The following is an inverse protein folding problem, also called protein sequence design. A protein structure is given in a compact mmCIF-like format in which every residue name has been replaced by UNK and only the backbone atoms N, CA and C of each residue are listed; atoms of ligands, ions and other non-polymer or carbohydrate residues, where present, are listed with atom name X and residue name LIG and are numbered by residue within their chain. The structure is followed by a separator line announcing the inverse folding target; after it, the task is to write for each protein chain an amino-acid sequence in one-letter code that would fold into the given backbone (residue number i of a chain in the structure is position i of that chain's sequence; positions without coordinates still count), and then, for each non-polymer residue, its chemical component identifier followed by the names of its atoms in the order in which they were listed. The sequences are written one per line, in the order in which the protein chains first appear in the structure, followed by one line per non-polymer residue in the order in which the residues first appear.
data_IF_696375075136
#
_entry.id   IF_696375075136
#
_cell.length_a   1.000
_cell.length_b   1.000
_cell.length_c   1.000
_cell.angle_alpha   90.00
_cell.angle_beta   90.00
_cell.angle_gamma   90.00
#
_symmetry.space_group_name_H-M   'P 1'
#
loop_
_entity.id
_entity.type
_entity.pdbx_description
1 polymer ?
#
# COMPACT_ATOMS: atom_id res chain seq x y z
N UNK A 1 -1.23 -8.93 12.09
CA UNK A 1 -0.63 -7.78 12.07
C UNK A 1 1.15 -7.42 12.79
N UNK A 2 1.76 -6.61 12.49
CA UNK A 2 3.04 -6.54 12.80
C UNK A 2 3.11 -4.86 14.03
N UNK A 3 3.68 -4.98 14.94
CA UNK A 3 3.73 -4.08 15.25
C UNK A 3 5.42 -3.62 14.91
N UNK A 4 5.28 -1.60 14.39
CA UNK A 4 6.63 -1.25 13.82
C UNK A 4 6.29 0.57 13.95
N UNK A 5 7.36 0.65 14.25
CA UNK A 5 7.75 2.31 14.51
C UNK A 5 6.92 3.16 15.75
N UNK A 6 6.29 2.40 16.86
CA UNK A 6 5.43 2.95 17.76
C UNK A 6 3.68 2.78 17.07
N UNK A 7 3.46 1.86 16.18
CA UNK A 7 2.15 1.54 15.83
C UNK A 7 2.05 0.31 15.50
N UNK A 8 1.22 -0.20 14.86
CA UNK A 8 0.41 -1.46 14.55
C UNK A 8 0.51 -1.41 12.54
N UNK A 9 0.98 -2.41 12.03
CA UNK A 9 0.74 -2.37 10.44
C UNK A 9 -0.18 -3.48 10.43
N UNK A 10 -0.74 -3.56 9.37
CA UNK A 10 -1.77 -4.86 9.09
C UNK A 10 -1.29 -5.13 7.71
N UNK A 11 -0.38 -5.93 6.80
CA UNK A 11 -0.41 -6.17 5.26
C UNK A 11 -1.54 -7.25 4.79
N UNK A 12 -2.07 -6.59 3.62
CA UNK A 12 -3.38 -7.25 3.10
C UNK A 12 -2.50 -8.27 1.80
N UNK A 13 -1.45 -7.77 1.63
CA UNK A 13 -0.39 -8.67 0.43
C UNK A 13 -0.82 -8.07 -1.10
N UNK A 14 -0.30 -7.84 -1.83
CA UNK A 14 -0.60 -7.78 -2.99
C UNK A 14 -0.94 -8.49 -4.35
N UNK A 15 -0.51 -9.56 -3.91
CA UNK A 15 -0.83 -10.61 -5.21
C UNK A 15 -1.99 -10.73 -6.09
N UNK A 16 -2.98 -10.96 -4.85
CA UNK A 16 -4.44 -11.07 -5.47
C UNK A 16 -4.84 -9.77 -6.05
N UNK A 17 -4.84 -8.79 -6.10
CA UNK A 17 -4.77 -7.39 -6.44
C UNK A 17 -3.71 -6.82 -7.80
N UNK A 18 -2.95 -7.58 -7.56
CA UNK A 18 -1.71 -7.33 -9.02
C UNK A 18 -2.36 -8.45 -9.83
N UNK A 19 -2.50 -9.67 -9.63
CA UNK A 19 -3.14 -10.69 -10.40
C UNK A 19 -4.33 -10.33 -11.16
N UNK A 20 -5.53 -9.87 -10.30
CA UNK A 20 -6.91 -9.34 -11.09
C UNK A 20 -6.21 -8.20 -11.97
N UNK A 21 -5.02 -7.08 -11.41
CA UNK A 21 -5.10 -5.67 -12.22
C UNK A 21 -4.49 -5.99 -13.75
N UNK A 22 -3.42 -7.68 -13.68
CA UNK A 22 -2.88 -7.57 -15.06
C UNK A 22 -3.74 -8.45 -15.76
N UNK A 23 -5.02 -9.42 -15.68
CA UNK A 23 -5.34 -10.12 -15.88
C UNK A 23 -6.14 -8.85 -16.55
N UNK A 24 -6.55 -7.55 -16.21
CA UNK A 24 -7.56 -6.45 -16.76
C UNK A 24 -6.72 -5.88 -18.11
N UNK A 25 -5.31 -6.58 -18.31
CA UNK A 25 -4.77 -5.73 -19.23
C UNK A 25 -4.25 -6.71 -20.20
N UNK A 26 -5.17 -6.43 -21.52
CA UNK A 26 -4.71 -7.38 -22.98
C UNK A 26 -3.67 -7.28 -23.57
N UNK A 27 -2.25 -6.67 -22.65
CA UNK A 27 -1.20 -6.40 -23.85
C UNK A 27 -0.21 -7.12 -22.85
N UNK A 28 1.26 -7.38 -23.33
CA UNK A 28 2.00 -8.31 -22.53
C UNK A 28 3.20 -6.79 -22.11
N UNK A 29 2.98 -7.18 -20.32
CA UNK A 29 3.16 -6.62 -19.54
C UNK A 29 5.18 -6.69 -19.15
N UNK A 30 5.83 -6.13 -19.88
CA UNK A 30 7.24 -5.80 -19.91
C UNK A 30 7.95 -5.83 -18.67
N UNK A 31 7.67 -4.75 -17.96
CA UNK A 31 7.77 -3.99 -17.12
C UNK A 31 6.67 -3.27 -16.05
N UNK A 32 6.66 -3.58 -14.37
CA UNK A 32 5.78 -3.24 -13.72
C UNK A 32 6.40 -2.47 -12.64
N UNK A 33 6.58 -0.31 -12.84
CA UNK A 33 6.38 0.14 -12.30
C UNK A 33 5.44 0.58 -11.32
N UNK A 34 5.54 0.72 -9.88
CA UNK A 34 4.72 1.09 -9.05
C UNK A 34 4.80 2.53 -7.73
N UNK A 35 3.90 3.34 -8.02
CA UNK A 35 3.64 4.24 -6.87
C UNK A 35 2.91 3.81 -5.78
N UNK A 36 3.71 4.06 -4.52
CA UNK A 36 3.11 4.03 -3.12
C UNK A 36 2.11 5.28 -2.61
N UNK A 37 1.40 5.50 -2.27
CA UNK A 37 1.18 6.51 -1.52
C UNK A 37 0.86 6.62 0.24
N UNK A 38 1.15 7.43 1.01
CA UNK A 38 0.74 6.99 1.96
C UNK A 38 0.04 8.41 2.80
N UNK A 39 -1.76 8.44 3.06
CA UNK A 39 -2.22 9.73 3.21
C UNK A 39 -2.86 9.21 4.35
N UNK A 40 -2.92 10.18 5.24
CA UNK A 40 -3.78 10.00 6.63
C UNK A 40 -5.10 10.35 6.37
N UNK A 41 -5.68 9.28 7.39
CA UNK A 41 -7.12 9.57 7.91
C UNK A 41 -7.18 9.51 9.48
N UNK A 42 -8.06 10.40 10.11
CA UNK A 42 -8.12 10.51 11.48
C UNK A 42 -8.82 9.56 11.20
N UNK A 43 -8.71 8.06 12.61
CA UNK A 43 -9.20 7.16 13.05
C UNK A 43 -10.26 7.38 13.80
N UNK A 44 -10.43 7.97 14.19
CA UNK A 44 -11.67 8.48 15.54
C UNK A 44 -11.88 10.23 15.61
N UNK A 45 -12.90 10.96 15.86
CA UNK A 45 -12.67 12.25 16.00
C UNK A 45 -12.06 12.68 17.05
N UNK A 46 -11.73 11.86 17.80
CA UNK A 46 -11.19 12.34 19.40
C UNK A 46 -9.75 11.48 20.07
N UNK A 47 -9.19 10.74 18.84
CA UNK A 47 -7.92 9.89 19.28
C UNK A 47 -6.66 10.45 18.24
N UNK A 48 -5.79 10.42 19.19
CA UNK A 48 -4.59 10.58 18.59
C UNK A 48 -3.75 9.81 17.98
N UNK A 49 -4.61 8.72 17.62
CA UNK A 49 -4.18 7.67 16.81
C UNK A 49 -5.19 7.72 15.68
N UNK A 50 -4.01 7.61 13.94
CA UNK A 50 -4.14 8.08 12.49
C UNK A 50 -4.60 6.42 11.92
N UNK A 51 -5.39 6.49 11.03
CA UNK A 51 -5.03 5.47 10.13
C UNK A 51 -4.19 5.94 9.04
N UNK A 52 -3.10 5.15 8.30
CA UNK A 52 -2.72 5.62 7.29
C UNK A 52 -2.83 4.40 6.00
N UNK A 53 -3.86 4.31 5.09
CA UNK A 53 -3.74 3.04 4.07
C UNK A 53 -2.53 3.68 3.31
N UNK A 54 -1.65 2.89 3.32
CA UNK A 54 -0.90 2.42 2.21
C UNK A 54 -1.51 2.02 1.08
N UNK A 55 -1.31 2.28 0.10
CA UNK A 55 -1.88 2.32 -1.35
C UNK A 55 -0.75 2.07 -2.51
N UNK A 56 -0.90 1.15 -3.19
CA UNK A 56 -0.30 0.79 -4.82
C UNK A 56 -1.08 1.07 -5.63
N UNK A 57 -0.42 2.05 -6.42
CA UNK A 57 -0.58 2.09 -8.28
C UNK A 57 0.34 1.69 -9.15
N UNK A 58 -0.15 0.84 -10.01
CA UNK A 58 0.47 -0.17 -11.31
C UNK A 58 0.89 1.67 -12.05
N UNK A 59 1.57 1.56 -13.19
CA UNK A 59 2.13 3.01 -13.55
C UNK A 59 2.12 2.57 -15.20
N UNK A 60 2.03 1.30 -15.51
CA UNK A 60 1.98 1.16 -17.19
C UNK A 60 0.49 1.13 -17.66
N UNK A 61 -0.47 1.67 -17.14
CA UNK A 61 -1.68 2.72 -17.99
C UNK A 61 -2.06 3.77 -17.02
N UNK A 62 -1.76 4.68 -17.99
CA UNK A 62 -2.52 6.11 -17.43
C UNK A 62 -3.52 5.78 -16.41
N UNK A 63 -4.63 5.12 -16.49
CA UNK A 63 -5.87 4.76 -16.09
C UNK A 63 -5.90 3.56 -14.76
N UNK A 64 -4.41 3.77 -14.35
CA UNK A 64 -4.16 2.37 -12.75
C UNK A 64 -5.30 3.10 -11.40
N UNK A 65 -6.02 2.50 -10.91
CA UNK A 65 -7.31 2.69 -9.74
C UNK A 65 -5.26 1.68 -8.75
N UNK A 66 -5.48 3.12 -7.45
CA UNK A 66 -4.90 2.91 -6.32
C UNK A 66 -6.04 1.84 -5.69
N UNK A 67 -4.92 0.77 -4.74
CA UNK A 67 -5.44 -0.58 -4.35
C UNK A 67 -4.58 -0.63 -2.89
N UNK A 68 -5.62 -0.77 -1.92
CA UNK A 68 -4.55 -0.83 -0.43
C UNK A 68 -3.67 -2.19 -0.22
N UNK A 69 -2.66 -2.22 0.07
CA UNK A 69 -1.61 -3.06 0.44
C UNK A 69 -1.23 -3.73 1.78
N UNK A 70 -2.07 -2.21 2.88
CA UNK A 70 -1.53 -2.22 4.31
C UNK A 70 -2.49 -1.73 4.70
N UNK A 71 -2.17 -1.10 5.62
CA UNK A 71 -2.77 0.08 6.55
C UNK A 71 -1.92 -0.17 8.07
N UNK A 72 -1.76 1.17 8.02
CA UNK A 72 -0.66 1.60 9.46
C UNK A 72 -1.31 2.34 10.42
N UNK A 73 -1.52 1.63 11.84
CA UNK A 73 -2.31 3.00 12.52
C UNK A 73 -0.92 2.90 13.55
N UNK A 74 -0.88 4.77 13.94
CA UNK A 74 -0.13 5.06 15.14
C UNK A 74 -0.31 6.48 15.21
N UNK A 75 0.28 6.89 16.59
CA UNK A 75 -0.34 8.22 16.12
C UNK A 75 0.45 9.74 15.15
N UNK A 76 1.54 9.67 14.83
CA UNK A 76 2.22 9.95 13.20
C UNK A 76 2.38 9.01 12.16
N UNK A 77 2.73 9.91 11.38
CA UNK A 77 2.61 9.03 9.96
C UNK A 77 4.10 8.40 10.08
N UNK A 78 4.05 7.34 8.99
CA UNK A 78 5.52 5.99 9.73
C UNK A 78 6.49 6.87 8.67
N UNK A 79 7.39 7.22 9.40
CA UNK A 79 8.59 7.86 7.99
C UNK A 79 9.28 7.33 7.25
N UNK A 80 8.76 5.83 6.78
CA UNK A 80 8.80 4.95 5.45
C UNK A 80 8.19 4.21 5.40
N UNK A 81 7.36 4.03 4.18
CA UNK A 81 6.26 3.21 3.32
C UNK A 81 6.73 2.13 3.05
N UNK A 82 8.40 1.76 2.90
CA UNK A 82 9.24 1.09 1.97
C UNK A 82 9.82 -0.15 3.33
N UNK A 83 10.10 0.17 4.74
CA UNK A 83 10.34 0.17 5.73
C UNK A 83 9.45 -1.19 6.16
N UNK A 84 7.78 -0.35 5.68
CA UNK A 84 6.73 -0.95 6.16
C UNK A 84 6.13 -2.24 5.62
N UNK A 85 6.64 -1.93 4.37
CA UNK A 85 6.25 -2.56 3.48
C UNK A 85 7.78 -3.69 2.60
N UNK A 86 8.16 -4.51 3.33
CA UNK A 86 9.53 -4.80 2.34
C UNK A 86 8.91 -5.32 0.95
N UNK A 87 9.76 -4.86 -0.29
CA UNK A 87 9.55 -5.31 -1.08
C UNK A 87 9.81 -6.79 -1.37
N UNK A 88 8.69 -7.72 -0.83
CA UNK A 88 8.93 -9.36 -1.39
C UNK A 88 9.06 -9.28 -2.86
N UNK A 89 10.57 -9.36 -3.36
CA UNK A 89 11.22 -9.40 -4.77
C UNK A 89 9.73 -10.20 -4.88
N UNK A 90 9.06 -10.03 -6.19
CA UNK A 90 8.72 -10.49 -7.37
C UNK A 90 9.04 -11.05 -8.04
N UNK A 91 10.12 -12.30 -7.16
CA UNK A 91 10.83 -13.11 -8.39
C UNK A 91 10.81 -14.32 -7.05
#
# INVERSE_FOLDING_TARGET
MREQAGGTFAHFGMRADLLRKLREVHSRVINVDSQRNVDGILAFNNSRSQLWPIVCRLIFHFIGHPFAVGIYCGNNKPSDADGLCPTQSLI
#
